data_IF_841218366929
#
_entry.id   IF_841218366929
#
_cell.length_a   1.000
_cell.length_b   1.000
_cell.length_c   1.000
_cell.angle_alpha   90.00
_cell.angle_beta   90.00
_cell.angle_gamma   90.00
#
_symmetry.space_group_name_H-M   'P 1'
#
loop_
_entity.id
_entity.type
_entity.pdbx_description
1 polymer ?
#
# COMPACT_ATOMS: atom_id res chain seq x y z
N UNK A 1 48.65 17.40 -29.34
CA UNK A 1 47.26 17.43 -28.93
C UNK A 1 46.37 16.35 -29.17
N UNK A 2 46.00 15.82 -28.29
CA UNK A 2 45.35 14.37 -27.57
C UNK A 2 43.41 14.96 -27.50
N UNK A 3 43.45 14.67 -28.61
CA UNK A 3 41.66 15.50 -28.52
C UNK A 3 40.83 13.79 -27.96
N UNK A 4 40.61 14.27 -26.08
CA UNK A 4 39.58 13.88 -25.59
C UNK A 4 37.96 13.49 -26.09
N UNK A 5 37.67 12.57 -26.75
CA UNK A 5 36.63 11.95 -27.00
C UNK A 5 36.00 12.23 -25.55
N UNK A 6 34.53 13.34 -25.40
CA UNK A 6 33.99 12.82 -24.47
C UNK A 6 32.74 12.10 -24.94
N UNK A 7 32.66 10.72 -24.59
CA UNK A 7 31.61 10.06 -24.90
C UNK A 7 30.47 10.29 -23.81
N UNK A 8 29.62 11.29 -24.25
CA UNK A 8 28.18 11.52 -23.13
C UNK A 8 27.85 9.84 -23.58
N UNK A 9 27.61 8.77 -22.78
CA UNK A 9 26.29 8.00 -23.17
C UNK A 9 25.22 8.66 -23.03
N UNK A 10 24.48 8.78 -23.46
CA UNK A 10 23.03 9.26 -23.49
C UNK A 10 22.33 8.30 -23.22
N UNK A 11 21.91 8.28 -21.34
CA UNK A 11 21.12 7.39 -20.86
C UNK A 11 19.54 7.87 -22.37
N UNK A 12 19.17 6.04 -22.30
CA UNK A 12 18.39 5.82 -23.16
C UNK A 12 17.41 5.89 -22.17
N UNK A 13 16.12 6.99 -22.66
CA UNK A 13 15.08 7.02 -22.06
C UNK A 13 14.50 6.11 -21.82
N UNK A 14 13.53 5.18 -20.77
CA UNK A 14 13.34 4.38 -19.93
C UNK A 14 11.67 4.59 -20.22
N UNK A 15 10.92 5.38 -20.23
CA UNK A 15 9.92 5.30 -20.22
C UNK A 15 9.03 4.70 -21.50
N UNK A 16 8.35 4.06 -20.98
CA UNK A 16 7.85 3.31 -22.18
C UNK A 16 8.41 2.18 -22.49
N UNK A 17 9.41 1.96 -22.11
CA UNK A 17 10.46 0.70 -22.49
C UNK A 17 9.89 -0.56 -22.08
N UNK A 18 9.68 -1.48 -23.17
CA UNK A 18 9.01 -3.15 -22.95
C UNK A 18 9.79 -3.76 -22.55
N UNK A 19 10.03 -5.17 -21.76
CA UNK A 19 10.39 -5.78 -20.99
C UNK A 19 9.60 -7.22 -21.28
N UNK A 20 9.89 -8.63 -22.30
CA UNK A 20 8.87 -9.65 -22.24
C UNK A 20 8.54 -9.84 -20.96
N UNK A 21 7.51 -10.95 -21.05
CA UNK A 21 6.82 -11.55 -20.10
C UNK A 21 7.56 -12.13 -19.40
N UNK A 22 8.38 -12.34 -17.60
CA UNK A 22 9.37 -13.01 -17.40
C UNK A 22 8.54 -13.96 -16.08
N UNK A 23 7.15 -14.29 -16.57
CA UNK A 23 6.39 -15.28 -16.10
C UNK A 23 6.53 -16.88 -16.17
N UNK A 24 6.36 -17.70 -14.94
CA UNK A 24 6.45 -18.85 -14.73
C UNK A 24 6.03 -19.74 -13.67
N UNK A 25 5.11 -20.63 -13.35
CA UNK A 25 4.44 -21.07 -12.42
C UNK A 25 5.90 -22.53 -11.65
N UNK A 26 5.31 -22.46 -10.54
CA UNK A 26 5.45 -23.79 -9.52
C UNK A 26 4.35 -24.61 -8.80
N UNK A 27 4.71 -25.41 -8.49
CA UNK A 27 3.80 -26.10 -7.72
C UNK A 27 4.45 -25.24 -6.40
N UNK A 28 3.46 -25.23 -5.40
CA UNK A 28 3.92 -24.69 -3.68
C UNK A 28 4.02 -26.38 -3.36
N UNK A 29 5.26 -26.93 -2.88
CA UNK A 29 5.32 -28.34 -2.46
C UNK A 29 4.49 -28.76 -1.06
N UNK A 30 3.84 -27.56 -0.18
CA UNK A 30 3.03 -27.79 1.36
C UNK A 30 1.67 -28.04 0.78
N UNK A 31 1.17 -26.76 0.01
CA UNK A 31 -0.26 -26.24 -0.56
C UNK A 31 -0.73 -27.63 -1.68
N UNK A 32 0.11 -27.79 -2.66
CA UNK A 32 -0.43 -28.17 -3.97
C UNK A 32 -0.46 -27.75 -5.02
N UNK A 33 -0.60 -26.03 -4.30
CA UNK A 33 -0.88 -24.94 -5.19
C UNK A 33 -0.42 -24.53 -6.40
N UNK A 34 -0.77 -24.40 -7.22
CA UNK A 34 0.17 -23.75 -8.34
C UNK A 34 0.31 -22.14 -8.85
N UNK A 35 1.77 -22.04 -8.20
CA UNK A 35 1.81 -20.32 -8.18
C UNK A 35 2.19 -19.75 -9.56
N UNK A 36 1.56 -18.50 -9.82
CA UNK A 36 2.57 -18.18 -11.01
C UNK A 36 3.34 -16.73 -10.49
N UNK A 37 4.67 -17.09 -10.48
CA UNK A 37 5.28 -15.62 -10.72
C UNK A 37 5.72 -15.02 -11.52
N UNK A 38 5.22 -13.30 -11.75
CA UNK A 38 4.91 -12.76 -12.15
C UNK A 38 6.33 -11.72 -12.54
N UNK A 39 7.36 -11.90 -12.03
CA UNK A 39 8.41 -10.71 -12.42
C UNK A 39 9.57 -11.66 -12.03
N UNK A 40 11.17 -11.55 -12.87
CA UNK A 40 12.27 -12.03 -12.72
C UNK A 40 12.82 -12.30 -11.22
N UNK A 41 13.54 -13.28 -10.71
CA UNK A 41 13.90 -13.42 -8.88
C UNK A 41 15.27 -12.69 -9.41
N UNK A 42 16.00 -12.09 -10.17
CA UNK A 42 16.81 -11.32 -10.02
C UNK A 42 16.27 -10.25 -10.17
N UNK A 43 15.54 -9.27 -9.51
CA UNK A 43 14.65 -8.03 -9.57
C UNK A 43 14.24 -7.92 -7.86
N UNK A 44 14.08 -6.43 -7.84
CA UNK A 44 13.35 -6.62 -6.38
C UNK A 44 11.98 -5.53 -6.76
N UNK A 45 10.90 -6.03 -6.92
CA UNK A 45 9.72 -5.61 -7.00
C UNK A 45 8.92 -6.15 -5.99
N UNK A 46 8.55 -4.42 -5.79
CA UNK A 46 6.86 -4.77 -4.56
C UNK A 46 5.97 -3.86 -5.90
N UNK A 47 4.87 -4.70 -4.97
CA UNK A 47 3.42 -4.14 -4.91
C UNK A 47 3.12 -2.64 -4.51
N UNK A 48 2.43 -1.92 -4.41
CA UNK A 48 1.61 -0.80 -3.90
C UNK A 48 1.29 -1.41 -2.25
N UNK A 49 1.40 -1.00 -1.39
CA UNK A 49 0.32 -1.34 0.17
C UNK A 49 -0.99 -2.35 -0.47
N UNK A 50 -1.19 -3.42 0.59
CA UNK A 50 -2.06 -4.37 -0.42
C UNK A 50 -3.76 -3.30 -0.03
N UNK A 51 -3.81 -2.25 0.30
CA UNK A 51 -5.08 -0.99 0.55
C UNK A 51 -5.17 -0.33 -0.87
N UNK A 52 -4.00 -0.14 -1.61
CA UNK A 52 -4.26 0.50 -2.42
C UNK A 52 -4.69 -0.45 -3.55
N UNK A 53 -5.19 0.82 -4.71
CA UNK A 53 -5.34 -0.26 -6.18
C UNK A 53 -4.43 -0.08 -6.67
N UNK A 54 -4.24 -1.68 -7.20
CA UNK A 54 -2.96 -2.10 -8.03
C UNK A 54 -3.42 -2.48 -9.65
N UNK A 55 -4.64 -2.60 -9.95
CA UNK A 55 -5.18 -3.06 -10.85
C UNK A 55 -6.02 -1.08 -11.55
N UNK A 56 -5.36 -1.26 -13.60
CA UNK A 56 -6.45 -0.45 -13.97
C UNK A 56 -7.24 -0.52 -13.83
N UNK A 57 -8.85 0.45 -14.21
CA UNK A 57 -10.44 0.40 -13.93
C UNK A 57 -10.79 -0.83 -14.28
N UNK A 58 -9.90 -1.01 -16.04
CA UNK A 58 -10.89 -2.34 -16.96
C UNK A 58 -9.70 -3.40 -16.64
N UNK A 59 -8.92 -3.64 -15.23
CA UNK A 59 -8.54 -4.46 -14.96
C UNK A 59 -7.51 -5.35 -15.95
N UNK A 60 -6.89 -4.32 -17.28
CA UNK A 60 -5.81 -5.40 -18.11
C UNK A 60 -4.52 -5.06 -17.29
N UNK A 61 -4.14 -4.38 -16.60
CA UNK A 61 -2.79 -3.66 -16.06
C UNK A 61 -2.71 -3.58 -14.80
N UNK A 62 -1.89 -4.80 -14.01
CA UNK A 62 -1.22 -4.64 -12.36
C UNK A 62 -0.04 -3.88 -12.62
N UNK A 63 0.14 -2.99 -11.46
CA UNK A 63 0.74 -1.59 -11.62
C UNK A 63 1.82 -2.36 -10.26
N UNK A 64 2.94 -2.33 -10.35
CA UNK A 64 4.00 -2.35 -9.16
C UNK A 64 5.05 -1.06 -9.21
N UNK A 65 6.02 -1.27 -8.59
CA UNK A 65 7.20 -0.54 -8.27
C UNK A 65 8.17 -1.28 -8.18
N UNK A 66 9.56 -0.69 -8.79
CA UNK A 66 10.61 -1.44 -8.97
C UNK A 66 11.87 -0.28 -8.61
N UNK A 67 13.05 -0.20 -8.13
CA UNK A 67 14.04 0.37 -7.93
C UNK A 67 15.26 -0.67 -8.63
N UNK A 68 15.28 -1.25 -9.05
CA UNK A 68 16.34 -2.46 -9.20
C UNK A 68 16.12 -2.50 -10.67
N UNK A 69 15.27 -1.81 -11.41
CA UNK A 69 14.62 -2.12 -12.90
C UNK A 69 15.10 -1.13 -13.96
N UNK A 70 15.55 0.19 -13.20
CA UNK A 70 15.92 1.14 -13.60
C UNK A 70 17.18 1.42 -14.76
N UNK A 71 17.80 2.28 -15.19
CA UNK A 71 19.17 2.30 -15.90
C UNK A 71 20.22 2.25 -15.07
N UNK A 72 20.37 2.06 -14.06
CA UNK A 72 21.26 2.21 -12.76
C UNK A 72 21.58 3.47 -11.93
N UNK A 73 20.85 4.84 -12.88
CA UNK A 73 21.19 5.88 -12.43
C UNK A 73 21.19 5.87 -10.85
N UNK A 74 21.83 6.56 -10.17
CA UNK A 74 21.84 6.77 -8.80
C UNK A 74 21.75 8.28 -8.32
N UNK A 75 20.66 8.16 -7.44
CA UNK A 75 20.42 10.12 -6.90
C UNK A 75 21.09 10.54 -5.71
N UNK A 76 21.67 11.29 -5.57
CA UNK A 76 22.16 11.86 -4.18
C UNK A 76 21.22 12.86 -3.54
N UNK A 77 20.84 12.92 -1.76
CA UNK A 77 20.21 13.76 -1.32
C UNK A 77 20.98 13.86 -0.34
N UNK A 78 20.61 15.28 0.10
CA UNK A 78 20.93 15.71 1.58
C UNK A 78 20.08 15.39 2.68
N UNK A 79 20.35 14.99 3.90
CA UNK A 79 19.36 13.70 4.45
C UNK A 79 19.32 15.13 5.40
N UNK A 80 18.38 15.45 6.44
CA UNK A 80 18.06 16.10 7.34
C UNK A 80 19.29 16.80 8.32
N UNK A 81 20.43 15.28 8.76
CA UNK A 81 21.02 15.91 9.31
C UNK A 81 22.65 16.27 8.70
N UNK A 82 22.58 16.83 7.35
CA UNK A 82 23.39 17.21 6.38
C UNK A 82 24.47 16.45 5.74
N UNK A 83 23.76 14.98 6.29
CA UNK A 83 24.68 13.56 5.45
C UNK A 83 24.00 13.68 4.18
N UNK A 84 25.03 13.37 2.87
CA UNK A 84 24.81 13.15 1.51
C UNK A 84 24.75 11.36 1.23
N UNK A 85 23.37 11.07 0.86
CA UNK A 85 22.93 9.86 0.51
C UNK A 85 22.43 9.06 -0.89
N UNK A 86 23.19 8.34 -1.78
CA UNK A 86 23.06 7.78 -3.04
C UNK A 86 21.63 6.75 -2.37
N UNK A 87 21.36 6.93 -3.52
CA UNK A 87 19.48 5.58 -3.48
C UNK A 87 19.65 5.46 -5.15
N UNK A 88 19.50 4.36 -5.28
CA UNK A 88 18.53 4.24 -6.87
C UNK A 88 16.69 4.54 -6.89
N UNK A 89 16.10 5.40 -7.62
CA UNK A 89 15.08 5.83 -7.58
C UNK A 89 14.09 4.49 -7.85
N UNK A 90 13.11 4.93 -7.55
CA UNK A 90 11.42 3.96 -7.61
C UNK A 90 10.85 4.42 -8.49
N UNK A 91 10.62 3.36 -9.38
CA UNK A 91 10.18 3.69 -10.61
C UNK A 91 8.49 3.06 -10.99
N UNK A 92 7.60 3.32 -11.38
CA UNK A 92 6.53 2.82 -11.49
C UNK A 92 6.54 1.77 -12.77
N UNK A 93 6.02 0.64 -13.01
CA UNK A 93 6.10 -0.43 -13.86
C UNK A 93 4.42 -1.13 -14.11
N UNK A 94 3.92 -1.13 -15.07
CA UNK A 94 2.48 -2.01 -15.07
C UNK A 94 3.21 -3.60 -15.86
N UNK A 95 2.72 -4.28 -15.28
CA UNK A 95 2.62 -5.84 -16.43
C UNK A 95 1.13 -5.79 -16.92
N UNK A 96 1.60 -6.09 -18.37
CA UNK A 96 -0.09 -6.32 -18.88
C UNK A 96 -0.70 -7.92 -18.73
N UNK A 97 -1.64 -8.09 -18.04
CA UNK A 97 -2.00 -9.68 -18.07
C UNK A 97 -2.27 -10.05 -18.76
N UNK A 98 -2.94 -10.40 -20.29
CA UNK A 98 -2.99 -11.12 -21.07
C UNK A 98 -1.79 -11.44 -21.78
N UNK A 99 -0.28 -10.61 -21.81
CA UNK A 99 0.89 -11.30 -22.18
C UNK A 99 1.63 -11.18 -21.12
N UNK A 100 1.94 -11.09 -19.89
CA UNK A 100 2.85 -10.60 -19.24
C UNK A 100 3.83 -9.67 -19.41
N UNK A 101 3.87 -9.14 -20.38
CA UNK A 101 4.72 -7.96 -21.21
C UNK A 101 5.03 -6.61 -19.82
N UNK A 102 6.01 -6.43 -19.35
CA UNK A 102 6.29 -5.25 -18.57
C UNK A 102 6.73 -4.06 -19.27
N UNK A 103 5.88 -2.96 -18.64
CA UNK A 103 5.94 -1.21 -19.00
C UNK A 103 6.38 -0.51 -18.30
N UNK A 104 7.89 0.05 -18.56
CA UNK A 104 8.11 1.17 -17.33
C UNK A 104 7.53 2.63 -17.63
N UNK A 105 6.74 2.71 -16.80
CA UNK A 105 5.65 4.05 -16.45
C UNK A 105 6.27 5.55 -15.95
N UNK A 106 7.55 5.41 -15.49
CA UNK A 106 7.83 6.85 -15.05
C UNK A 106 9.19 6.46 -15.21
N UNK A 107 10.10 7.74 -14.96
CA UNK A 107 11.34 7.95 -15.28
C UNK A 107 11.92 9.12 -14.33
N UNK A 108 13.56 9.34 -14.09
CA UNK A 108 13.64 10.38 -13.06
C UNK A 108 13.84 9.93 -11.15
N UNK A 109 14.07 11.41 -10.82
CA UNK A 109 14.00 11.21 -9.35
C UNK A 109 12.95 11.71 -8.66
N UNK A 110 12.33 12.79 -9.18
CA UNK A 110 11.13 13.41 -8.28
C UNK A 110 9.91 12.79 -8.07
N UNK A 111 10.36 11.47 -8.18
CA UNK A 111 8.69 10.83 -7.65
C UNK A 111 8.60 10.21 -6.70
N UNK A 112 7.53 11.65 -5.95
CA UNK A 112 7.04 11.05 -4.65
C UNK A 112 5.81 9.80 -4.37
N UNK A 113 4.70 10.27 -4.63
CA UNK A 113 3.74 8.71 -5.03
C UNK A 113 2.98 8.70 -6.43
N UNK A 114 2.28 7.38 -6.63
CA UNK A 114 1.53 7.27 -7.59
C UNK A 114 1.15 5.77 -7.48
N UNK A 115 -0.36 6.64 -7.87
CA UNK A 115 -1.82 5.62 -7.83
C UNK A 115 -2.59 5.63 -8.52
N UNK A 116 -3.30 4.72 -8.70
CA UNK A 116 -4.48 4.34 -9.17
C UNK A 116 -5.60 5.37 -9.63
N UNK A 117 -6.69 5.41 -10.34
CA UNK A 117 -7.83 6.15 -10.21
C UNK A 117 -8.68 4.58 -10.47
N UNK A 118 -10.16 4.64 -9.74
CA UNK A 118 -10.79 3.94 -9.60
C UNK A 118 -11.64 3.26 -10.64
N UNK A 119 -12.37 4.46 -11.78
CA UNK A 119 -13.33 4.48 -12.66
C UNK A 119 -12.45 4.33 -14.16
N UNK A 120 -11.42 4.89 -14.04
CA UNK A 120 -10.54 5.47 -15.42
C UNK A 120 -9.36 4.58 -15.57
N UNK A 121 -8.56 4.57 -16.44
CA UNK A 121 -7.11 4.12 -16.46
C UNK A 121 -6.46 5.28 -17.00
N UNK A 122 -6.10 5.92 -15.26
CA UNK A 122 -5.51 7.25 -15.26
C UNK A 122 -4.63 6.85 -14.21
N UNK A 123 -3.25 7.21 -14.01
CA UNK A 123 -2.12 7.38 -13.02
C UNK A 123 -2.26 8.70 -12.40
N UNK A 124 -2.60 8.60 -10.87
CA UNK A 124 -1.87 9.90 -10.27
C UNK A 124 -0.45 10.05 -9.88
N UNK A 125 -0.12 10.86 -10.45
CA UNK A 125 1.80 10.94 -9.71
C UNK A 125 2.00 12.41 -9.15
N UNK A 126 2.21 12.14 -7.88
CA UNK A 126 3.01 13.11 -6.89
C UNK A 126 4.37 13.43 -6.60
N UNK A 127 4.98 14.66 -7.26
CA UNK A 127 6.09 15.03 -7.43
C UNK A 127 6.65 15.97 -6.55
N UNK A 128 8.09 16.06 -6.08
CA UNK A 128 8.66 17.27 -5.63
C UNK A 128 9.37 18.09 -6.38
N UNK A 129 9.22 19.11 -6.99
CA UNK A 129 10.11 19.66 -8.09
C UNK A 129 9.81 21.56 -7.63
N UNK A 130 11.54 21.51 -7.23
CA UNK A 130 11.94 22.49 -6.58
C UNK A 130 11.26 23.26 -5.06
N UNK A 131 11.36 22.04 -4.34
CA UNK A 131 10.35 22.28 -3.62
C UNK A 131 9.04 22.58 -3.54
N UNK A 132 8.12 22.60 -4.36
CA UNK A 132 7.15 22.48 -4.42
C UNK A 132 6.13 20.97 -4.81
N UNK A 133 5.21 20.62 -4.08
CA UNK A 133 4.38 19.36 -4.12
C UNK A 133 3.21 19.80 -5.53
N UNK A 134 3.90 18.18 -6.94
CA UNK A 134 2.28 18.89 -7.54
C UNK A 134 2.06 17.90 -7.98
N UNK A 135 0.84 17.51 -8.23
CA UNK A 135 0.04 16.34 -8.39
C UNK A 135 -0.41 16.35 -10.11
N UNK A 136 0.14 15.47 -10.82
CA UNK A 136 -0.17 15.22 -12.30
C UNK A 136 -1.29 13.78 -12.53
N UNK A 137 -1.77 14.01 -13.59
CA UNK A 137 -2.86 12.83 -13.87
C UNK A 137 -2.35 12.23 -14.78
N UNK A 138 -1.67 11.32 -15.56
CA UNK A 138 -1.26 10.50 -16.67
C UNK A 138 -2.80 9.61 -17.13
N UNK A 139 -2.56 9.56 -18.68
CA UNK A 139 -3.84 8.98 -19.52
C UNK A 139 -3.25 7.96 -19.96
N UNK A 140 -3.46 6.70 -19.42
CA UNK A 140 -2.77 5.37 -19.49
C UNK A 140 -3.25 4.48 -21.22
N UNK A 141 -4.64 5.19 -21.19
CA UNK A 141 -5.69 4.55 -22.17
C UNK A 141 -4.54 4.86 -23.40
N UNK A 142 -3.94 6.55 -23.62
CA UNK A 142 -3.09 6.38 -24.14
C UNK A 142 -1.67 6.66 -24.83
N UNK A 143 -1.12 6.16 -23.09
CA UNK A 143 0.19 5.52 -23.40
C UNK A 143 -0.18 4.39 -23.48
N UNK A 144 -0.77 3.28 -23.30
CA UNK A 144 -0.82 2.11 -24.10
C UNK A 144 -0.62 1.51 -24.82
N UNK A 145 -1.92 2.81 -26.03
CA UNK A 145 -1.83 2.57 -27.48
C UNK A 145 -0.38 2.79 -27.99
N UNK A 146 -0.01 3.37 -27.46
CA UNK A 146 1.40 4.06 -27.84
C UNK A 146 2.36 2.93 -27.75
N UNK A 147 2.47 2.39 -26.76
CA UNK A 147 3.54 1.46 -26.31
C UNK A 147 2.83 0.34 -27.16
N UNK A 148 2.06 -0.36 -27.41
CA UNK A 148 0.94 -1.05 -28.56
C UNK A 148 1.70 -0.77 -29.81
N UNK A 149 1.75 0.05 -30.48
CA UNK A 149 2.13 0.59 -31.61
C UNK A 149 3.74 1.49 -31.77
N UNK A 150 4.87 1.32 -30.96
CA UNK A 150 6.08 2.06 -30.80
C UNK A 150 6.39 3.06 -30.99
N UNK A 151 5.11 3.69 -30.65
CA UNK A 151 4.84 5.36 -31.14
C UNK A 151 4.86 6.52 -29.50
N UNK A 152 5.64 5.43 -28.52
CA UNK A 152 5.94 6.66 -27.14
C UNK A 152 6.37 7.57 -27.35
N UNK A 153 6.20 8.50 -27.03
CA UNK A 153 6.56 10.05 -26.88
C UNK A 153 7.31 10.10 -25.49
N UNK A 154 7.37 11.25 -25.08
CA UNK A 154 8.04 12.13 -23.53
C UNK A 154 6.93 12.02 -22.67
N UNK A 155 7.06 11.87 -21.26
CA UNK A 155 6.73 11.76 -20.08
C UNK A 155 5.50 12.87 -20.95
N UNK A 156 5.45 14.17 -20.85
CA UNK A 156 4.58 15.21 -20.96
C UNK A 156 3.69 15.05 -22.16
N UNK A 157 3.71 14.09 -22.88
CA UNK A 157 2.42 13.57 -24.09
C UNK A 157 1.80 13.12 -23.46
N UNK A 158 1.67 12.66 -22.26
CA UNK A 158 0.96 11.54 -21.36
C UNK A 158 -0.12 12.20 -20.21
N UNK A 159 1.02 13.09 -19.43
CA UNK A 159 0.98 14.23 -18.77
C UNK A 159 0.38 15.23 -18.27
N UNK A 160 -0.70 15.37 -17.52
CA UNK A 160 -1.13 17.16 -17.32
C UNK A 160 -0.89 17.47 -16.01
N UNK A 161 -0.38 18.41 -15.24
CA UNK A 161 -0.62 19.42 -14.16
C UNK A 161 -2.10 18.84 -13.23
N UNK A 162 -2.69 18.62 -12.67
CA UNK A 162 -3.83 19.05 -11.63
C UNK A 162 -3.73 20.28 -11.10
N UNK A 163 -2.54 20.41 -10.32
CA UNK A 163 -2.59 21.32 -9.50
C UNK A 163 -1.14 21.22 -8.56
N UNK A 164 -0.25 22.53 -7.90
CA UNK A 164 0.40 22.47 -7.05
C UNK A 164 -0.22 22.31 -5.20
N UNK A 165 0.30 21.88 -4.53
CA UNK A 165 -0.56 22.13 -3.52
C UNK A 165 0.65 23.04 -2.29
N UNK A 166 -0.37 23.69 -2.23
CA UNK A 166 -0.18 24.80 -1.18
C UNK A 166 0.21 24.57 -0.11
N UNK A 167 1.57 24.72 0.09
CA UNK A 167 2.67 25.19 1.34
C UNK A 167 2.13 25.36 2.33
N UNK A 168 0.99 25.97 2.73
CA UNK A 168 0.14 26.50 4.16
C UNK A 168 -0.87 25.58 4.61
N UNK A 169 -0.77 24.52 3.37
CA UNK A 169 -1.95 23.18 3.58
C UNK A 169 -0.93 22.37 4.32
N UNK A 170 -0.08 22.63 4.80
CA UNK A 170 0.97 21.26 5.25
C UNK A 170 1.89 20.72 4.22
N UNK A 171 2.93 19.55 4.87
CA UNK A 171 3.53 18.67 3.47
C UNK A 171 2.78 17.30 3.10
N UNK A 172 2.73 17.47 2.20
CA UNK A 172 1.88 16.23 1.75
C UNK A 172 2.53 15.15 2.06
N UNK A 173 2.15 13.19 2.15
CA UNK A 173 2.14 12.27 2.57
C UNK A 173 1.56 11.60 1.67
N UNK A 174 0.55 10.49 2.36
CA UNK A 174 0.00 9.29 1.47
C UNK A 174 -1.09 9.86 0.88
N UNK A 175 -1.62 9.38 -0.20
CA UNK A 175 -2.58 9.76 -1.19
C UNK A 175 -3.95 8.89 -1.12
N UNK A 176 -5.07 8.99 -1.08
CA UNK A 176 -6.19 7.92 -1.53
C UNK A 176 -7.17 8.73 -2.62
N UNK A 177 -7.57 8.07 -3.77
CA UNK A 177 -8.52 8.77 -4.58
C UNK A 177 -9.85 8.05 -4.05
N UNK A 178 -10.67 8.83 -4.33
CA UNK A 178 -12.15 8.26 -4.08
C UNK A 178 -12.86 7.63 -5.23
N UNK A 179 -13.97 7.26 -5.28
CA UNK A 179 -14.39 6.11 -6.20
C UNK A 179 -14.95 6.58 -7.30
N UNK A 180 -15.29 8.27 -7.44
CA UNK A 180 -15.87 9.00 -8.31
C UNK A 180 -14.57 9.21 -9.22
N UNK A 181 -13.52 9.08 -8.82
CA UNK A 181 -12.08 9.86 -9.43
C UNK A 181 -12.33 11.71 -9.23
N UNK A 182 -13.11 11.92 -8.42
CA UNK A 182 -12.82 13.91 -8.73
C UNK A 182 -12.59 14.16 -7.47
N UNK A 183 -12.04 13.71 -6.06
CA UNK A 183 -10.88 13.92 -5.33
C UNK A 183 -9.81 13.32 -4.91
N UNK A 184 -8.96 13.60 -4.29
CA UNK A 184 -7.57 13.18 -3.80
C UNK A 184 -7.10 13.79 -2.80
N UNK A 185 -7.70 12.45 -1.40
CA UNK A 185 -7.78 12.93 0.06
C UNK A 185 -6.17 12.69 0.17
N UNK A 186 -5.58 13.48 0.92
CA UNK A 186 -4.17 13.76 0.85
C UNK A 186 -3.90 13.62 2.73
N UNK A 187 -2.94 12.99 3.12
CA UNK A 187 -2.55 13.12 4.74
C UNK A 187 -1.49 13.87 4.28
N UNK A 188 -1.28 15.03 5.76
CA UNK A 188 -0.43 16.37 5.84
C UNK A 188 0.39 16.16 6.90
N UNK A 189 1.56 16.41 6.86
CA UNK A 189 2.29 17.13 8.31
C UNK A 189 1.75 18.28 8.37
N UNK A 190 1.33 18.86 9.85
CA UNK A 190 1.09 20.28 9.85
C UNK A 190 1.49 21.44 10.70
N UNK A 191 2.02 22.06 10.82
CA UNK A 191 2.36 23.22 12.04
C UNK A 191 1.02 23.10 12.85
N UNK A 192 1.22 23.13 14.32
CA UNK A 192 0.19 23.59 15.01
C UNK A 192 0.45 24.63 16.12
N UNK A 193 -1.00 25.02 17.18
CA UNK A 193 -0.54 25.57 18.33
C UNK A 193 0.47 25.05 19.55
N UNK A 194 1.35 25.75 20.00
CA UNK A 194 1.82 24.79 21.22
C UNK A 194 0.96 23.76 22.04
N UNK A 195 0.05 24.10 22.46
CA UNK A 195 -1.02 23.67 23.41
C UNK A 195 -1.47 22.46 22.37
N UNK A 196 -1.72 22.09 21.13
CA UNK A 196 -2.06 20.84 20.47
C UNK A 196 -0.59 20.48 20.82
N UNK A 197 0.73 20.51 20.43
CA UNK A 197 1.72 19.99 20.69
C UNK A 197 1.88 19.20 21.94
N UNK A 198 1.77 19.75 23.25
CA UNK A 198 2.19 19.74 24.16
C UNK A 198 0.61 18.41 24.31
N UNK A 199 -0.76 18.95 23.79
CA UNK A 199 -1.45 17.50 23.96
C UNK A 199 -1.11 16.11 23.23
N UNK A 200 -0.97 16.56 21.81
CA UNK A 200 -0.03 15.47 21.25
C UNK A 200 1.08 14.74 21.93
N UNK A 201 2.09 15.29 22.59
CA UNK A 201 2.82 14.73 23.35
C UNK A 201 2.67 14.10 24.56
N UNK A 202 1.95 14.19 25.48
CA UNK A 202 1.16 13.66 26.48
C UNK A 202 0.86 12.40 26.04
N UNK A 203 -0.37 12.19 25.19
CA UNK A 203 -1.20 11.22 24.63
C UNK A 203 0.13 9.89 23.57
N UNK A 204 1.18 10.48 23.16
CA UNK A 204 2.18 9.99 22.79
C UNK A 204 2.81 8.63 23.40
N UNK A 205 2.25 8.63 24.78
CA UNK A 205 2.82 7.63 25.82
C UNK A 205 1.39 6.61 25.65
N UNK A 206 1.12 5.19 25.60
CA UNK A 206 0.15 4.25 25.95
C UNK A 206 0.19 3.72 27.30
N UNK A 207 0.08 3.85 28.20
CA UNK A 207 0.13 3.40 29.27
C UNK A 207 -0.55 2.47 29.73
N UNK A 208 -1.55 1.92 28.96
CA UNK A 208 -2.32 0.37 28.88
C UNK A 208 -1.84 -0.45 28.30
N UNK A 209 -0.90 -0.17 26.94
CA UNK A 209 -0.22 -1.18 26.17
C UNK A 209 1.32 -1.24 26.84
N UNK A 210 1.73 -0.45 27.62
CA UNK A 210 2.97 -0.60 28.07
C UNK A 210 4.18 -0.26 27.17
N UNK A 211 3.42 0.47 26.19
CA UNK A 211 4.60 0.08 24.75
C UNK A 211 4.67 1.24 24.23
N UNK A 212 6.14 1.88 24.14
CA UNK A 212 6.73 3.15 23.32
C UNK A 212 5.68 3.67 22.21
N UNK A 213 5.92 4.78 21.25
CA UNK A 213 5.21 4.85 20.47
C UNK A 213 6.79 4.81 19.60
N UNK A 214 6.84 4.03 18.27
CA UNK A 214 8.34 4.10 17.73
C UNK A 214 8.42 4.94 16.58
N UNK A 215 7.08 5.79 16.36
CA UNK A 215 7.61 6.92 15.40
C UNK A 215 6.73 8.20 15.76
N UNK A 216 8.34 9.24 15.73
CA UNK A 216 7.99 10.48 16.15
C UNK A 216 6.25 11.14 15.97
N UNK A 217 5.79 11.40 17.40
CA UNK A 217 4.20 12.26 17.17
C UNK A 217 4.77 13.34 15.93
N UNK A 218 3.67 13.60 15.63
CA UNK A 218 3.54 14.95 14.48
C UNK A 218 2.10 15.53 14.61
N UNK A 219 1.80 16.55 14.20
CA UNK A 219 0.54 17.16 14.06
C UNK A 219 0.40 16.57 12.49
N UNK A 220 -0.74 16.48 12.45
CA UNK A 220 -1.45 16.02 10.84
C UNK A 220 -2.73 16.02 10.73
N UNK A 221 -3.22 15.71 9.66
CA UNK A 221 -4.09 16.15 8.94
C UNK A 221 -4.32 15.39 7.49
N UNK A 222 -5.84 15.70 7.30
CA UNK A 222 -6.48 15.02 6.00
C UNK A 222 -6.93 16.45 5.15
N UNK A 223 -6.23 16.67 3.37
CA UNK A 223 -6.71 17.61 2.65
C UNK A 223 -7.27 17.07 1.90
N UNK A 224 -8.23 17.78 0.79
CA UNK A 224 -8.96 17.53 -0.41
C UNK A 224 -8.45 17.88 -1.37
N UNK A 225 -7.99 17.79 -2.57
CA UNK A 225 -7.63 18.11 -3.41
C UNK A 225 -8.53 17.41 -4.72
N UNK A 226 -9.28 18.65 -5.67
CA UNK A 226 -10.25 18.37 -6.55
C UNK A 226 -9.28 18.15 -7.42
N UNK A 227 -9.40 17.12 -8.52
CA UNK A 227 -8.91 16.32 -9.33
C UNK A 227 -8.99 17.24 -10.80
N UNK A 228 -10.12 17.85 -11.02
CA UNK A 228 -10.07 18.73 -12.08
C UNK A 228 -9.53 19.93 -12.31
N UNK A 229 -9.78 20.57 -10.64
CA UNK A 229 -9.49 22.48 -10.96
C UNK A 229 -7.94 22.27 -10.22
N UNK A 230 -7.30 21.48 -9.46
CA UNK A 230 -6.63 21.39 -8.19
C UNK A 230 -6.89 22.41 -7.09
N UNK A 231 -7.99 22.46 -6.96
CA UNK A 231 -8.36 23.30 -5.37
C UNK A 231 -8.32 22.53 -4.36
N UNK A 232 -7.12 22.53 -3.54
CA UNK A 232 -6.93 21.95 -2.14
C UNK A 232 -8.02 22.51 -0.96
N UNK A 233 -8.43 21.56 -0.12
CA UNK A 233 -9.33 22.43 1.14
C UNK A 233 -8.92 21.06 2.59
N UNK A 234 -9.27 21.98 3.41
CA UNK A 234 -9.00 21.20 5.01
C UNK A 234 -10.16 19.72 5.12
N UNK A 235 -9.96 19.01 5.17
CA UNK A 235 -11.17 17.86 6.06
C UNK A 235 -10.77 18.24 7.15
N UNK A 236 -9.91 17.46 7.61
CA UNK A 236 -9.90 17.66 9.26
C UNK A 236 -8.56 17.62 9.93
N UNK A 237 -7.90 17.91 10.77
CA UNK A 237 -6.93 18.06 11.53
C UNK A 237 -6.72 17.03 12.65
N UNK A 238 -5.62 16.55 13.21
CA UNK A 238 -5.95 15.56 13.82
C UNK A 238 -4.08 15.47 15.11
N UNK A 239 -4.22 15.21 16.46
CA UNK A 239 -3.16 15.74 17.30
C UNK A 239 -2.48 14.05 17.32
N UNK A 240 -2.19 13.46 16.19
CA UNK A 240 -1.48 11.95 15.93
C UNK A 240 -1.17 12.10 14.59
N UNK A 241 -0.35 11.19 14.04
CA UNK A 241 0.32 11.14 12.28
C UNK A 241 -0.42 10.27 12.48
N UNK A 242 -1.22 10.51 10.80
CA UNK A 242 -2.52 9.68 10.09
C UNK A 242 -1.32 8.91 9.20
N UNK A 243 -1.90 7.62 9.01
CA UNK A 243 -1.02 6.39 8.04
C UNK A 243 -2.25 6.08 7.30
N UNK A 244 -1.57 5.25 6.22
CA UNK A 244 -2.09 4.33 5.40
C UNK A 244 -4.25 4.48 5.40
N UNK A 245 -4.21 6.30 4.89
CA UNK A 245 -5.35 6.54 4.41
C UNK A 245 -5.95 5.56 3.22
N UNK A 246 -7.35 5.71 2.77
CA UNK A 246 -7.47 4.42 2.38
C UNK A 246 -9.42 5.68 1.84
N UNK A 247 -9.56 5.90 0.92
CA UNK A 247 -10.88 6.33 0.49
C UNK A 247 -12.12 4.94 0.06
N UNK A 248 -13.09 5.18 0.08
CA UNK A 248 -13.64 4.32 0.37
C UNK A 248 -13.72 4.10 -1.33
N UNK A 249 -14.11 2.80 -2.40
CA UNK A 249 -13.98 2.56 -3.75
C UNK A 249 -15.20 2.37 -4.32
N UNK A 250 -16.71 2.43 -3.12
CA UNK A 250 -18.01 2.33 -3.17
C UNK A 250 -18.94 3.33 -2.83
N UNK A 251 -18.29 4.53 -2.09
CA UNK A 251 -19.28 5.51 -1.22
C UNK A 251 -18.48 6.62 -1.52
N UNK A 252 -18.83 7.65 -2.09
CA UNK A 252 -17.86 8.75 -2.15
C UNK A 252 -17.56 9.84 -0.90
N UNK A 253 -16.54 10.05 -0.65
CA UNK A 253 -16.53 11.10 0.54
C UNK A 253 -16.38 9.99 2.04
N UNK A 254 -16.23 8.75 2.08
CA UNK A 254 -15.86 7.94 2.77
C UNK A 254 -14.36 7.25 3.38
N UNK A 255 -13.83 7.89 4.50
CA UNK A 255 -12.05 8.09 4.52
C UNK A 255 -12.07 6.95 5.77
N UNK A 256 -11.11 5.83 5.89
CA UNK A 256 -10.50 5.53 6.49
C UNK A 256 -9.38 5.56 6.92
N UNK A 257 -8.52 5.47 8.12
CA UNK A 257 -7.22 5.80 8.30
C UNK A 257 -6.64 5.48 9.46
N UNK A 258 -5.41 5.45 9.73
CA UNK A 258 -5.11 5.15 11.26
C UNK A 258 -4.10 6.07 12.02
N UNK A 259 -4.15 6.27 13.31
CA UNK A 259 -2.88 6.69 14.29
C UNK A 259 -1.73 5.67 13.94
N UNK A 260 -0.87 5.93 13.14
CA UNK A 260 0.43 5.23 12.99
C UNK A 260 1.89 5.94 14.01
N UNK A 261 1.84 4.49 15.12
CA UNK A 261 2.58 4.79 16.15
C UNK A 261 3.52 3.78 15.44
N UNK A 262 3.93 2.63 14.78
CA UNK A 262 4.83 2.12 14.10
C UNK A 262 4.52 1.02 15.32
N UNK A 263 3.59 0.47 15.77
CA UNK A 263 3.14 -0.57 17.01
C UNK A 263 1.60 -0.60 17.27
N UNK A 264 1.62 -0.65 18.66
CA UNK A 264 0.95 -0.65 18.88
C UNK A 264 -0.29 0.45 19.65
N UNK A 265 -1.27 1.02 18.74
CA UNK A 265 -1.66 2.21 19.24
C UNK A 265 -2.94 2.12 20.55
N UNK A 266 -2.98 3.05 21.18
CA UNK A 266 -4.47 2.98 22.27
C UNK A 266 -5.60 3.12 21.96
N UNK A 267 -5.31 3.71 20.47
CA UNK A 267 -6.95 4.04 19.31
C UNK A 267 -6.13 3.84 18.01
N UNK A 268 -5.98 2.84 17.25
CA UNK A 268 -5.76 2.95 16.20
C UNK A 268 -6.47 3.07 14.41
N UNK A 269 -7.89 2.70 14.43
CA UNK A 269 -8.49 2.91 13.47
C UNK A 269 -9.25 4.63 13.20
N UNK A 270 -9.43 4.53 12.49
CA UNK A 270 -10.57 5.84 12.71
C UNK A 270 -11.05 5.83 10.84
N UNK A 271 -12.27 6.61 11.44
CA UNK A 271 -13.31 7.07 9.81
C UNK A 271 -13.55 8.68 10.38
N UNK A 272 -13.71 9.04 8.88
CA UNK A 272 -14.08 10.67 8.46
C UNK A 272 -14.95 10.28 7.11
N UNK A 273 -15.99 11.46 7.27
CA UNK A 273 -16.37 12.37 6.10
C UNK A 273 -15.36 12.98 5.36
N UNK A 274 -15.68 13.35 4.01
CA UNK A 274 -14.80 13.97 3.07
C UNK A 274 -15.06 15.63 3.73
N UNK A 275 -16.42 16.01 4.01
CA UNK A 275 -17.05 16.98 4.37
C UNK A 275 -16.14 17.81 5.90
N UNK A 276 -15.56 16.46 6.58
CA UNK A 276 -15.17 16.75 7.96
C UNK A 276 -15.97 16.79 8.81
N UNK A 277 -17.65 16.15 8.51
CA UNK A 277 -18.59 16.72 9.48
C UNK A 277 -18.56 15.19 10.75
N UNK A 278 -18.09 14.35 10.08
CA UNK A 278 -17.73 13.02 10.97
C UNK A 278 -16.32 12.77 11.19
N UNK A 279 -15.96 12.65 12.56
CA UNK A 279 -14.77 11.96 12.59
C UNK A 279 -14.76 11.43 14.17
N UNK A 280 -14.62 9.92 14.18
CA UNK A 280 -14.87 8.76 15.05
C UNK A 280 -13.35 7.82 14.79
N UNK A 281 -13.55 7.38 16.48
CA UNK A 281 -13.08 6.46 16.22
C UNK A 281 -13.95 5.04 15.47
N UNK A 282 -13.07 4.17 14.79
CA UNK A 282 -13.99 3.09 13.90
C UNK A 282 -14.28 1.49 14.94
N UNK A 283 -13.18 1.29 15.63
CA UNK A 283 -13.09 0.24 16.62
C UNK A 283 -12.86 0.84 17.72
N UNK A 284 -13.57 0.38 19.19
CA UNK A 284 -12.77 1.03 20.53
C UNK A 284 -11.69 0.05 20.87
N UNK A 285 -10.54 0.26 20.99
CA UNK A 285 -9.46 -0.25 21.47
C UNK A 285 -9.47 -0.56 22.84
N UNK A 286 -9.26 -1.36 23.42
CA UNK A 286 -8.72 -1.70 24.75
C UNK A 286 -7.66 -2.02 24.85
N UNK A 287 -7.17 -1.95 26.27
CA UNK A 287 -5.54 -2.75 26.74
C UNK A 287 -5.50 -4.06 26.07
N UNK A 288 -6.56 -4.91 26.07
CA UNK A 288 -6.45 -6.57 25.33
C UNK A 288 -6.66 -6.59 23.96
N UNK A 289 -6.12 -5.82 23.06
CA UNK A 289 -6.20 -5.14 22.02
C UNK A 289 -4.57 -4.78 21.20
N UNK A 290 -4.67 -5.20 20.25
CA UNK A 290 -4.05 -4.51 19.49
C UNK A 290 -4.29 -4.55 17.86
N UNK A 291 -5.15 -3.69 17.06
CA UNK A 291 -6.11 -3.61 16.02
C UNK A 291 -4.45 -3.00 14.77
N UNK A 292 -4.64 -3.51 13.82
CA UNK A 292 -3.83 -3.00 13.13
C UNK A 292 -3.94 -3.86 11.10
N UNK A 293 -3.57 -3.14 10.42
CA UNK A 293 -3.48 -3.59 9.03
C UNK A 293 -5.46 -3.67 8.26
N UNK A 294 -5.63 -2.38 8.82
CA UNK A 294 -6.83 -1.53 8.33
C UNK A 294 -7.35 -2.22 7.20
N UNK A 295 -8.29 -2.57 6.07
CA UNK A 295 -8.54 -2.78 4.64
C UNK A 295 -10.12 -2.20 4.32
N UNK A 296 -10.28 -1.26 3.54
CA UNK A 296 -11.46 -0.92 3.47
C UNK A 296 -11.90 -1.56 1.92
N UNK A 297 -11.97 -2.70 2.15
CA UNK A 297 -12.23 -4.28 0.88
C UNK A 297 -13.63 -4.04 0.24
N UNK A 298 -14.88 -3.34 1.28
CA UNK A 298 -16.06 -3.58 0.76
C UNK A 298 -16.97 -2.67 1.06
N UNK A 299 -17.85 -2.61 0.83
CA UNK A 299 -18.65 -1.10 0.31
C UNK A 299 -18.98 -1.13 1.63
N UNK A 300 -19.28 -2.08 3.17
CA UNK A 300 -19.84 -1.76 4.21
C UNK A 300 -18.76 -2.34 5.44
N UNK A 301 -18.17 -2.90 5.21
CA UNK A 301 -17.45 -3.30 5.83
C UNK A 301 -15.78 -3.33 5.90
N UNK A 302 -14.76 -2.62 6.77
CA UNK A 302 -13.25 -2.38 6.96
C UNK A 302 -12.73 -3.74 7.89
N UNK A 303 -12.11 -4.16 7.22
CA UNK A 303 -11.57 -5.71 7.09
C UNK A 303 -10.21 -5.03 8.22
N UNK A 304 -10.19 -5.77 9.84
CA UNK A 304 -8.87 -5.32 10.40
C UNK A 304 -8.00 -6.93 11.08
N UNK A 305 -6.93 -6.88 11.51
CA UNK A 305 -6.59 -7.90 12.56
C UNK A 305 -6.58 -7.10 13.69
N UNK A 306 -6.47 -8.22 15.01
CA UNK A 306 -6.46 -7.85 16.22
C UNK A 306 -5.30 -9.01 16.49
N UNK A 307 -4.09 -8.70 16.77
CA UNK A 307 -2.84 -9.35 16.58
C UNK A 307 -3.09 -10.16 18.40
N UNK A 308 -2.21 -11.38 18.53
CA UNK A 308 -2.89 -12.78 19.44
C UNK A 308 -1.32 -12.88 19.94
N UNK A 309 -0.25 -12.15 19.55
CA UNK A 309 1.07 -12.89 19.95
C UNK A 309 1.74 -12.45 21.14
N UNK A 310 1.63 -11.29 21.55
CA UNK A 310 1.64 -11.21 22.84
C UNK A 310 0.96 -11.52 24.11
N UNK A 311 1.60 -11.86 25.06
CA UNK A 311 0.79 -12.94 26.52
C UNK A 311 -0.25 -12.11 26.96
N UNK A 312 -0.32 -10.66 26.74
CA UNK A 312 -1.55 -10.04 27.16
C UNK A 312 -2.72 -10.26 26.29
N UNK A 313 -2.12 -10.04 24.92
CA UNK A 313 -3.20 -10.46 23.78
C UNK A 313 -4.08 -11.74 23.80
N UNK A 314 -3.60 -12.32 24.31
CA UNK A 314 -4.14 -14.30 24.42
C UNK A 314 -5.01 -14.37 24.92
N UNK A 315 -5.47 -13.15 26.20
CA UNK A 315 -6.94 -12.98 26.72
C UNK A 315 -7.88 -12.98 25.78
N UNK A 316 -7.95 -12.79 24.51
CA UNK A 316 -9.68 -12.61 24.02
C UNK A 316 -9.01 -13.17 23.08
N UNK A 317 -10.73 -13.70 21.87
CA UNK A 317 -10.31 -14.30 20.34
C UNK A 317 -9.58 -12.92 19.53
N UNK A 318 -8.75 -13.38 18.65
CA UNK A 318 -7.80 -13.08 17.76
C UNK A 318 -8.01 -13.14 16.46
N UNK A 319 -7.15 -12.43 15.44
CA UNK A 319 -7.33 -13.00 13.99
C UNK A 319 -7.72 -11.60 13.15
N UNK A 320 -8.23 -12.05 11.93
CA UNK A 320 -8.90 -11.16 10.86
C UNK A 320 -10.35 -10.91 11.65
N UNK A 321 -11.07 -9.55 12.20
CA UNK A 321 -11.96 -9.54 12.14
C UNK A 321 -12.59 -8.55 11.01
N UNK A 322 -13.90 -7.75 10.69
CA UNK A 322 -14.88 -6.92 9.83
C UNK A 322 -15.36 -6.22 11.36
N UNK A 323 -15.70 -4.97 11.08
CA UNK A 323 -16.90 -4.11 11.31
C UNK A 323 -17.36 -3.24 10.16
N UNK A 324 -19.11 -3.32 10.11
CA UNK A 324 -19.60 -2.74 9.45
C UNK A 324 -19.71 -1.07 9.94
N UNK A 325 -19.29 -0.52 8.67
CA UNK A 325 -19.99 1.27 8.83
C UNK A 325 -21.24 1.77 9.46
N UNK A 326 -22.18 0.69 8.99
CA UNK A 326 -23.59 1.42 8.39
C UNK A 326 -23.97 1.16 10.34
N UNK A 327 -23.58 0.10 11.07
CA UNK A 327 -24.34 -0.49 12.11
C UNK A 327 -23.11 -0.48 13.42
N UNK A 328 -21.70 -0.29 13.12
CA UNK A 328 -20.84 -0.48 13.89
C UNK A 328 -20.83 -1.53 14.71
N UNK A 329 -21.25 -2.87 13.77
CA UNK A 329 -21.25 -4.34 14.41
C UNK A 329 -19.53 -4.73 13.95
N UNK A 330 -19.55 -5.46 14.67
CA UNK A 330 -17.66 -5.86 14.97
C UNK A 330 -18.02 -7.96 15.32
N UNK A 331 -17.20 -8.47 14.15
CA UNK A 331 -17.37 -9.80 13.46
C UNK A 331 -15.93 -10.26 13.30
N UNK A 332 -15.59 -11.25 13.90
CA UNK A 332 -14.46 -12.05 14.40
C UNK A 332 -14.85 -13.08 12.54
N UNK A 333 -13.76 -12.95 11.69
CA UNK A 333 -13.85 -13.86 10.48
C UNK A 333 -13.27 -15.46 10.94
N UNK A 334 -12.09 -14.94 11.74
CA UNK A 334 -11.05 -16.23 12.34
C UNK A 334 -9.80 -16.01 12.16
N UNK A 335 -9.33 -17.08 12.93
CA UNK A 335 -7.74 -16.70 13.30
C UNK A 335 -7.10 -18.65 12.57
N UNK A 336 -6.35 -18.44 12.03
CA UNK A 336 -5.39 -19.83 11.55
C UNK A 336 -4.89 -20.54 12.98
N UNK A 337 -4.50 -21.99 13.21
CA UNK A 337 -3.98 -22.61 14.29
C UNK A 337 -2.97 -21.46 14.49
N UNK A 338 -2.28 -21.02 16.00
CA UNK A 338 -1.50 -20.49 16.16
C UNK A 338 -0.20 -21.61 15.85
N UNK A 339 0.67 -22.44 15.00
CA UNK A 339 0.91 -23.03 14.55
C UNK A 339 2.48 -22.70 15.90
N UNK A 340 2.91 -23.94 16.11
CA UNK A 340 4.44 -24.11 16.74
C UNK A 340 5.50 -23.69 16.26
N UNK A 341 5.49 -23.02 15.00
CA UNK A 341 6.23 -22.05 14.55
C UNK A 341 7.26 -20.74 15.00
N UNK A 342 8.37 -21.15 15.43
CA UNK A 342 8.72 -19.84 16.01
C UNK A 342 9.62 -18.54 15.68
N UNK A 343 8.84 -17.04 15.84
CA UNK A 343 9.50 -16.71 15.57
C UNK A 343 9.79 -15.49 16.40
N UNK A 344 10.98 -14.55 16.50
CA UNK A 344 11.56 -14.29 17.26
C UNK A 344 11.19 -13.00 16.87
N UNK A 345 10.07 -12.17 18.17
CA UNK A 345 9.92 -10.76 17.85
C UNK A 345 10.50 -10.19 19.20
N UNK A 346 11.94 -9.13 19.45
CA UNK A 346 12.36 -8.78 20.41
C UNK A 346 13.12 -9.93 21.31
N UNK A 347 13.59 -11.11 20.71
CA UNK A 347 14.01 -12.13 21.65
C UNK A 347 13.05 -13.15 22.25
N UNK A 348 11.77 -12.89 21.76
CA UNK A 348 10.41 -14.16 22.69
C UNK A 348 10.00 -14.88 21.41
N UNK A 349 9.46 -15.90 21.72
CA UNK A 349 8.95 -16.51 20.93
C UNK A 349 7.68 -16.41 20.65
N UNK A 350 7.23 -15.95 19.85
CA UNK A 350 5.94 -15.65 19.55
C UNK A 350 4.78 -17.10 18.88
N UNK A 351 3.76 -17.34 19.28
CA UNK A 351 2.54 -18.15 18.42
C UNK A 351 1.87 -17.14 17.63
N UNK A 352 1.43 -16.99 16.22
CA UNK A 352 1.08 -16.49 15.80
C UNK A 352 0.16 -16.41 14.54
N UNK A 353 -0.34 -15.65 14.48
CA UNK A 353 -1.63 -15.40 13.86
C UNK A 353 -1.60 -14.91 12.56
N UNK A 354 -2.55 -13.68 12.39
CA UNK A 354 -2.07 -12.75 11.01
C UNK A 354 -1.38 -12.12 10.99
N UNK A 355 -0.82 -11.61 10.24
CA UNK A 355 -0.42 -9.59 10.11
C UNK A 355 -1.15 -9.32 9.10
N UNK A 356 -1.18 -9.41 8.02
CA UNK A 356 -1.74 -8.38 7.40
C UNK A 356 -3.37 -9.17 6.79
N UNK A 357 -4.69 -8.34 6.66
CA UNK A 357 -5.30 -8.96 6.01
C UNK A 357 -6.04 -8.42 4.99
N UNK A 358 -6.85 -8.56 3.81
CA UNK A 358 -7.62 -8.23 2.87
C UNK A 358 -9.04 -9.01 2.65
N UNK A 359 -9.75 -8.57 2.11
CA UNK A 359 -10.80 -9.00 1.23
C UNK A 359 -11.61 -9.14 -0.16
N UNK A 360 -12.44 -9.70 -0.98
CA UNK A 360 -12.86 -10.12 -1.50
C UNK A 360 -13.86 -8.54 -1.92
N UNK A 361 -13.79 -7.96 -3.01
CA UNK A 361 -14.78 -7.02 -3.46
C UNK A 361 -16.43 -7.36 -3.29
N UNK A 362 -16.72 -8.54 -3.40
CA UNK A 362 -17.86 -8.83 -3.46
C UNK A 362 -18.25 -10.16 -1.85
N UNK A 363 -17.24 -9.52 -0.83
CA UNK A 363 -17.48 -10.23 0.68
C UNK A 363 -17.36 -11.39 0.76
N UNK A 364 -16.86 -12.11 -0.03
CA UNK A 364 -17.24 -13.24 -0.08
C UNK A 364 -15.81 -14.21 0.93
N UNK A 365 -14.65 -13.78 0.57
CA UNK A 365 -13.21 -14.13 1.28
C UNK A 365 -12.62 -13.26 1.67
N UNK A 366 -12.08 -13.94 3.22
CA UNK A 366 -10.46 -12.77 3.32
C UNK A 366 -9.52 -13.43 3.38
N UNK A 367 -8.26 -12.57 3.05
CA UNK A 367 -7.14 -13.37 3.06
C UNK A 367 -6.75 -12.29 3.87
N UNK A 368 -5.23 -13.35 4.05
CA UNK A 368 -4.59 -12.84 5.34
C UNK A 368 -3.03 -13.50 5.50
N UNK A 369 -1.45 -12.81 5.14
CA UNK A 369 -0.28 -13.47 5.68
C UNK A 369 -0.23 -13.52 7.43
N UNK A 370 1.04 -15.25 7.53
CA UNK A 370 0.99 -14.85 8.72
C UNK A 370 2.25 -14.39 8.84
N UNK A 371 2.87 -14.46 10.48
CA UNK A 371 4.31 -14.13 10.93
C UNK A 371 5.16 -15.37 10.63
N UNK A 372 4.54 -17.06 10.17
CA UNK A 372 5.35 -18.13 9.56
C UNK A 372 5.55 -17.65 8.13
N UNK A 373 4.85 -16.43 7.18
CA UNK A 373 5.74 -16.67 6.06
C UNK A 373 4.02 -17.46 4.88
N UNK A 374 3.09 -17.59 5.34
CA UNK A 374 2.19 -17.96 4.62
C UNK A 374 1.08 -17.57 4.60
N UNK A 375 0.11 -17.66 3.35
CA UNK A 375 -0.91 -16.78 2.97
C UNK A 375 -1.88 -18.09 3.06
N UNK A 376 -2.85 -17.15 3.55
CA UNK A 376 -4.84 -18.17 3.70
C UNK A 376 -5.64 -17.01 3.16
N UNK A 377 -6.44 -18.19 3.04
CA UNK A 377 -7.84 -17.19 2.48
C UNK A 377 -8.99 -17.95 3.75
N UNK A 378 -9.62 -17.29 3.89
CA UNK A 378 -10.87 -17.33 4.14
C UNK A 378 -12.58 -17.21 3.44
N UNK A 379 -13.41 -18.22 3.76
CA UNK A 379 -14.81 -18.09 3.23
C UNK A 379 -15.62 -17.01 3.98
N UNK A 380 -16.00 -16.21 4.09
CA UNK A 380 -16.64 -14.61 5.56
C UNK A 380 -17.87 -15.72 5.76
N UNK A 381 -18.16 -16.21 4.80
CA UNK A 381 -19.60 -16.90 5.39
C UNK A 381 -20.07 -18.05 6.54
N UNK A 382 -18.84 -18.86 5.98
CA UNK A 382 -18.54 -20.42 6.68
C UNK A 382 -17.51 -20.26 7.74
N UNK A 383 -16.64 -19.64 7.65
CA UNK A 383 -14.71 -19.77 8.69
C UNK A 383 -14.13 -21.05 7.56
N UNK A 384 -14.22 -21.61 6.34
CA UNK A 384 -13.55 -22.29 5.93
C UNK A 384 -12.56 -21.46 5.47
N UNK A 385 -11.37 -22.77 5.81
CA UNK A 385 -10.04 -21.85 5.75
C UNK A 385 -8.84 -22.70 4.80
N UNK A 386 -8.11 -22.10 3.93
CA UNK A 386 -7.45 -22.58 2.87
C UNK A 386 -6.29 -21.75 3.19
N UNK A 387 -5.31 -22.85 2.48
CA UNK A 387 -3.90 -22.66 2.82
C UNK A 387 -3.38 -22.21 1.39
N UNK A 388 -2.98 -21.36 0.78
CA UNK A 388 -2.65 -20.89 -0.16
C UNK A 388 -1.15 -21.27 -0.73
N UNK A 389 -0.42 -20.60 0.29
CA UNK A 389 0.86 -20.30 -0.11
C UNK A 389 1.87 -20.40 1.09
N UNK A 390 2.90 -21.45 0.76
CA UNK A 390 3.85 -21.39 2.18
C UNK A 390 4.98 -20.63 1.97
N UNK A 391 5.68 -20.38 3.03
CA UNK A 391 7.10 -20.01 3.06
C UNK A 391 7.47 -18.99 2.43
N UNK A 392 6.46 -17.93 1.54
CA UNK A 392 6.74 -16.28 1.61
C UNK A 392 8.11 -15.76 1.83
N UNK A 393 8.27 -15.48 3.18
CA UNK A 393 9.17 -15.00 3.79
C UNK A 393 8.81 -13.93 4.12
N UNK A 394 9.79 -13.30 5.81
CA UNK A 394 8.99 -12.58 6.73
C UNK A 394 9.87 -10.92 5.81
N UNK A 395 11.07 -11.20 5.25
CA UNK A 395 11.68 -10.54 4.92
C UNK A 395 12.30 -10.40 3.42
N UNK A 396 12.31 -9.36 2.37
CA UNK A 396 12.71 -7.99 3.03
C UNK A 396 11.37 -7.38 3.39
N UNK A 397 10.35 -7.95 3.36
CA UNK A 397 8.90 -7.63 3.22
C UNK A 397 8.04 -8.72 3.58
N UNK A 398 6.67 -8.04 4.25
CA UNK A 398 5.80 -9.57 4.17
C UNK A 398 5.25 -9.47 2.61
N UNK A 399 4.06 -10.73 2.66
CA UNK A 399 3.24 -11.34 1.64
C UNK A 399 2.56 -9.97 1.22
N UNK A 400 1.77 -9.40 1.79
CA UNK A 400 0.71 -8.25 1.53
C UNK A 400 -0.87 -9.24 0.28
N UNK A 401 -1.18 -9.65 0.85
CA UNK A 401 -2.32 -10.68 -0.19
C UNK A 401 -3.19 -9.21 0.09
N UNK A 402 -3.86 -9.90 -1.43
CA UNK A 402 -4.65 -8.50 -1.73
C UNK A 402 -5.80 -9.59 -3.04
N UNK A 403 -7.07 -9.23 -2.88
CA UNK A 403 -8.04 -9.51 -4.38
C UNK A 403 -7.25 -9.15 -5.73
N UNK A 404 -7.72 -9.70 -6.67
CA UNK A 404 -7.57 -9.12 -8.12
C UNK A 404 -9.35 -8.48 -8.37
N UNK A 405 -9.45 -7.54 -8.91
CA UNK A 405 -11.24 -6.80 -8.77
C UNK A 405 -12.13 -8.23 -9.17
N UNK A 406 -12.01 -8.49 -9.91
CA UNK A 406 -12.97 -9.85 -10.82
C UNK A 406 -12.94 -10.95 -8.79
N UNK A 407 -11.80 -10.98 -7.68
CA UNK A 407 -11.87 -12.03 -6.61
C UNK A 407 -11.52 -13.30 -7.35
N UNK A 408 -10.71 -13.34 -8.67
CA UNK A 408 -10.37 -15.37 -8.89
C UNK A 408 -9.00 -15.31 -8.57
N UNK A 409 -7.94 -13.90 -8.29
CA UNK A 409 -6.85 -14.50 -7.83
C UNK A 409 -6.48 -13.86 -6.58
N UNK A 410 -5.81 -13.77 -5.76
CA UNK A 410 -4.98 -13.40 -4.80
C UNK A 410 -3.66 -13.25 -5.20
N UNK A 411 -3.40 -11.92 -5.05
CA UNK A 411 -2.06 -11.13 -5.25
C UNK A 411 -0.99 -11.18 -4.12
N UNK A 412 -0.25 -11.32 -3.95
CA UNK A 412 0.90 -11.31 -2.90
C UNK A 412 2.49 -11.17 -3.50
N UNK A 413 3.18 -10.69 -2.79
CA UNK A 413 4.94 -10.50 -2.88
C UNK A 413 5.39 -11.66 -2.15
N UNK A 414 6.63 -11.71 -2.42
CA UNK A 414 7.42 -13.16 -1.73
C UNK A 414 9.14 -13.43 -2.04
N UNK A 415 9.35 -13.40 -1.00
CA UNK A 415 11.08 -13.69 -0.86
C UNK A 415 11.86 -14.48 -0.92
N UNK A 416 10.75 -15.92 -1.47
CA UNK A 416 10.85 -17.23 -1.10
C UNK A 416 12.37 -17.56 -2.01
N UNK A 417 12.34 -17.32 -3.86
CA UNK A 417 13.38 -17.80 -4.29
C UNK A 417 14.75 -16.80 -3.96
N UNK A 418 14.68 -16.03 -3.04
CA UNK A 418 15.97 -14.85 -2.74
C UNK A 418 16.67 -15.34 -1.62
N UNK A 419 15.78 -16.26 -0.56
CA UNK A 419 15.97 -16.86 0.90
C UNK A 419 15.83 -15.25 1.60
N UNK A 420 14.42 -14.41 1.45
CA UNK A 420 14.37 -13.11 1.67
C UNK A 420 15.51 -11.95 1.60
N UNK A 421 15.73 -11.97 0.29
CA UNK A 421 16.56 -10.64 0.15
C UNK A 421 16.03 -10.11 -1.05
N UNK A 422 15.19 -10.09 -1.82
CA UNK A 422 14.63 -9.38 -2.79
C UNK A 422 13.13 -9.81 -3.15
N UNK A 423 12.24 -9.38 -3.79
CA UNK A 423 11.13 -9.76 -3.76
C UNK A 423 10.53 -9.90 -4.80
N UNK A 424 9.67 -10.87 -5.34
CA UNK A 424 9.14 -10.99 -6.92
C UNK A 424 7.74 -11.27 -5.80
N UNK A 425 6.87 -10.67 -7.50
CA UNK A 425 5.85 -10.34 -7.29
C UNK A 425 4.80 -11.49 -7.86
N UNK A 426 3.76 -12.32 -7.32
CA UNK A 426 3.22 -13.31 -7.78
C UNK A 426 1.99 -13.95 -7.41
N UNK A 427 0.75 -14.54 -7.90
CA UNK A 427 -0.44 -14.70 -7.82
C UNK A 427 -0.64 -16.85 -7.43
N UNK A 428 -2.04 -16.40 -6.91
CA UNK A 428 -2.71 -18.07 -7.04
C UNK A 428 -4.17 -17.59 -7.35
N UNK A 429 -4.45 -18.58 -8.38
CA UNK A 429 -5.54 -18.84 -8.87
C UNK A 429 -6.13 -19.39 -8.13
N UNK A 430 -7.87 -18.76 -7.62
CA UNK A 430 -8.70 -19.24 -6.75
C UNK A 430 -9.89 -19.37 -7.41
N UNK A 431 -10.67 -19.55 -8.46
CA UNK A 431 -11.43 -19.62 -9.41
C UNK A 431 -11.92 -21.56 -9.06
N UNK A 432 -10.99 -22.27 -8.59
CA UNK A 432 -11.71 -23.58 -8.03
C UNK A 432 -11.69 -23.84 -6.40
N UNK A 433 -11.70 -22.12 -5.65
CA UNK A 433 -12.50 -22.65 -4.51
C UNK A 433 -14.31 -22.47 -3.98
N UNK A 434 -15.14 -22.93 -3.59
CA UNK A 434 -16.02 -22.55 -3.69
C UNK A 434 -16.60 -21.92 -2.24
#
# INVERSE_FOLDING_TARGET
MACACCCCTASLAQFGKCTPSERWTYTDAKTGNKITVLTDTLKNDRFLYQTDPMWTADGKYLLFRSSSRGDGTMVERTQPNGEKKKWKPTQIYFIEMATGKIIQATEGADLGNAFLANRSNKLFISRNENHQWKLYVMDLDRFFADVEHDKVGKPAKYERLIGIFPAEMGRPGGYAVDCMDDYAYITVEREGTEEEKERMMKNAFLPETNQPIKIKPTLCGIRKMNLQTGEVTKVIDTEFKVGHIQASRFTPGEIVFCNETGGDAHQRMWYCTADGKVFKPLYKETALDWVTHETFATKDYVYFNILGFLPRLRKQANGIYRINLRTDDVEQIGQVEMEKDRCAIDGQLVGRGFWHCNASRDNRWAAGDTFGGNVWMMNVATGERHWLVSDTKMRPDHAHPSFSPDGTKVLFQSGHFTNGKRLNLMMVDITNYK
#
